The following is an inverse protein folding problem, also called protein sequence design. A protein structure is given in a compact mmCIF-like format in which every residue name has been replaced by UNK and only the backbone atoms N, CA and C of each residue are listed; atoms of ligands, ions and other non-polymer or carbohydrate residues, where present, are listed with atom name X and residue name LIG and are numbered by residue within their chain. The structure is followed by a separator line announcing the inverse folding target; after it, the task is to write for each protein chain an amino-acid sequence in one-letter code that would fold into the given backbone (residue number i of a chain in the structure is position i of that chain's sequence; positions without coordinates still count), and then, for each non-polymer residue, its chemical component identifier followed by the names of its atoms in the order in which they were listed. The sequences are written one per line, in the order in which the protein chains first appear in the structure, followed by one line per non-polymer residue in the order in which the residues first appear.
data_IF_980696007049
#
_entry.id   IF_980696007049
#
_cell.length_a   1.000
_cell.length_b   1.000
_cell.length_c   1.000
_cell.angle_alpha   90.00
_cell.angle_beta   90.00
_cell.angle_gamma   90.00
#
_symmetry.space_group_name_H-M   'P 1'
#
loop_
_entity.id
_entity.type
_entity.pdbx_description
1 polymer ?
#
# COMPACT_ATOMS: atom_id res chain seq x y z
N UNK A 1 -2.26 -8.74 -14.26
CA UNK A 1 -1.59 -8.01 -13.31
C UNK A 1 -1.60 -8.61 -12.05
N UNK A 2 -3.00 -9.05 -11.69
CA UNK A 2 -3.21 -9.41 -10.30
C UNK A 2 -2.71 -10.81 -10.12
N UNK A 3 -2.47 -11.46 -10.88
CA UNK A 3 -2.10 -12.91 -11.14
C UNK A 3 -0.54 -13.04 -10.65
N UNK A 4 0.72 -11.77 -11.29
CA UNK A 4 1.75 -11.56 -10.68
C UNK A 4 1.88 -11.13 -9.39
N UNK A 5 1.45 -9.75 -9.23
CA UNK A 5 1.25 -9.91 -7.53
C UNK A 5 0.71 -11.12 -6.81
N UNK A 6 -0.01 -11.94 -7.28
CA UNK A 6 -0.72 -13.19 -6.70
C UNK A 6 0.76 -14.54 -6.24
N UNK A 7 1.28 -13.95 -7.30
CA UNK A 7 2.53 -15.22 -7.52
C UNK A 7 3.51 -14.73 -6.55
N UNK A 8 3.89 -13.43 -6.54
CA UNK A 8 5.03 -12.91 -6.15
C UNK A 8 4.60 -13.01 -4.60
N UNK A 9 3.20 -12.54 -3.73
CA UNK A 9 2.99 -12.86 -2.52
C UNK A 9 3.63 -14.39 -2.19
N UNK A 10 2.55 -15.31 -3.24
CA UNK A 10 2.81 -17.06 -2.90
C UNK A 10 4.64 -17.36 -2.89
N UNK A 11 4.95 -16.75 -3.22
CA UNK A 11 6.93 -16.70 -3.66
C UNK A 11 7.06 -16.42 -2.32
N UNK A 12 7.08 -15.12 -1.99
CA UNK A 12 7.62 -14.63 -0.77
C UNK A 12 7.10 -15.41 0.14
N UNK A 13 6.12 -15.80 0.57
CA UNK A 13 5.41 -16.65 1.37
C UNK A 13 6.34 -17.92 1.55
N UNK A 14 6.31 -19.11 0.21
CA UNK A 14 7.35 -19.93 0.50
C UNK A 14 8.51 -20.15 0.25
N UNK A 15 9.42 -18.57 0.57
CA UNK A 15 11.00 -18.22 0.56
C UNK A 15 11.08 -17.91 1.80
N UNK A 16 9.70 -17.46 2.65
CA UNK A 16 10.38 -17.23 3.91
C UNK A 16 9.96 -18.41 5.07
N UNK A 17 9.59 -19.53 4.41
CA UNK A 17 8.96 -20.78 4.89
C UNK A 17 10.48 -21.71 4.84
N UNK A 18 10.84 -21.50 3.45
CA UNK A 18 12.72 -22.06 3.38
C UNK A 18 13.46 -21.66 3.75
N UNK A 19 13.55 -20.31 3.92
CA UNK A 19 14.11 -19.53 5.03
C UNK A 19 14.41 -20.11 6.44
N UNK A 20 12.53 -20.38 6.88
CA UNK A 20 13.32 -20.70 8.32
C UNK A 20 13.53 -21.99 8.28
N UNK A 21 13.34 -22.87 7.48
CA UNK A 21 14.17 -24.53 7.26
C UNK A 21 15.49 -24.48 7.31
N UNK A 22 15.93 -24.07 6.68
CA UNK A 22 17.47 -23.26 6.20
C UNK A 22 18.34 -22.93 7.28
N UNK A 23 17.54 -21.55 8.50
CA UNK A 23 17.68 -21.37 9.80
C UNK A 23 17.95 -22.48 10.58
N UNK A 24 17.06 -23.77 10.58
CA UNK A 24 16.49 -24.69 11.70
C UNK A 24 17.46 -25.86 11.48
N UNK A 25 17.83 -26.10 10.36
CA UNK A 25 18.98 -27.04 9.63
C UNK A 25 20.09 -26.63 10.54
N UNK A 26 20.43 -25.03 10.36
CA UNK A 26 22.30 -24.66 10.41
C UNK A 26 22.21 -24.66 12.36
N UNK A 27 21.11 -24.44 12.79
CA UNK A 27 21.37 -24.98 14.05
C UNK A 27 21.15 -25.99 14.81
N UNK A 28 20.76 -27.24 13.89
CA UNK A 28 20.74 -28.40 14.42
C UNK A 28 22.06 -29.26 14.05
N UNK A 29 22.78 -28.81 12.88
CA UNK A 29 24.06 -28.53 12.19
C UNK A 29 24.95 -28.22 13.26
N UNK A 30 24.35 -27.38 14.33
CA UNK A 30 25.74 -26.38 15.40
C UNK A 30 26.31 -25.38 14.94
N UNK A 31 26.27 -25.28 13.47
CA UNK A 31 26.61 -24.18 12.94
C UNK A 31 26.40 -22.55 13.04
N UNK A 32 25.33 -22.81 13.70
CA UNK A 32 24.46 -21.12 14.46
C UNK A 32 23.54 -21.51 16.11
N UNK A 33 24.30 -20.99 16.52
CA UNK A 33 23.15 -20.64 18.25
C UNK A 33 21.86 -20.00 17.84
N UNK A 34 21.06 -21.12 18.40
CA UNK A 34 19.84 -20.40 18.74
C UNK A 34 19.39 -19.16 18.80
N UNK A 35 20.22 -18.47 19.71
CA UNK A 35 20.37 -16.82 20.04
C UNK A 35 20.64 -16.01 18.77
N UNK A 36 21.36 -16.26 17.93
CA UNK A 36 22.16 -16.04 16.79
C UNK A 36 21.05 -16.31 15.02
N UNK A 37 20.46 -17.66 15.03
CA UNK A 37 19.06 -17.49 14.55
C UNK A 37 18.33 -16.99 14.42
N UNK A 38 17.85 -16.73 15.79
CA UNK A 38 16.46 -15.69 16.65
C UNK A 38 17.02 -14.45 16.06
N UNK A 39 18.35 -13.78 15.95
CA UNK A 39 18.90 -12.45 15.49
C UNK A 39 18.45 -12.11 14.16
N UNK A 40 19.02 -13.01 13.36
CA UNK A 40 19.32 -12.89 12.06
C UNK A 40 18.03 -12.95 11.53
N UNK A 41 16.75 -13.66 11.85
CA UNK A 41 15.73 -13.90 11.74
C UNK A 41 14.77 -12.50 11.73
N UNK A 42 14.59 -11.89 12.69
CA UNK A 42 14.31 -10.28 12.73
C UNK A 42 15.11 -9.38 12.32
N UNK A 43 16.47 -9.89 11.89
CA UNK A 43 16.91 -8.51 11.32
C UNK A 43 16.76 -8.43 9.66
N UNK A 44 15.89 -10.19 8.63
CA UNK A 44 15.46 -10.21 7.94
C UNK A 44 13.74 -9.66 8.11
N UNK A 45 13.49 -10.15 8.73
CA UNK A 45 11.82 -9.48 9.18
C UNK A 45 11.80 -7.67 8.97
N UNK A 46 12.87 -7.29 10.19
CA UNK A 46 12.99 -5.93 9.87
C UNK A 46 12.60 -4.88 8.92
N UNK A 47 14.25 -5.62 8.13
CA UNK A 47 14.38 -5.58 6.78
C UNK A 47 13.13 -5.64 5.74
N UNK A 48 12.48 -6.69 5.68
CA UNK A 48 11.29 -6.77 5.15
C UNK A 48 10.38 -5.96 5.27
N UNK A 49 9.81 -5.59 6.69
CA UNK A 49 9.02 -4.57 7.14
C UNK A 49 9.56 -3.28 6.53
N UNK A 50 10.24 -2.43 6.72
CA UNK A 50 10.70 -1.30 5.70
C UNK A 50 10.75 -1.09 4.67
N UNK A 51 10.82 -2.78 3.80
CA UNK A 51 10.83 -2.29 2.26
C UNK A 51 9.36 -2.05 1.91
N UNK A 52 8.63 -3.30 2.45
CA UNK A 52 7.66 -3.30 2.37
C UNK A 52 6.05 -1.81 3.01
N UNK A 53 6.86 -1.08 3.06
CA UNK A 53 6.21 0.27 3.94
C UNK A 53 6.31 1.26 2.40
N UNK A 54 8.10 1.07 2.09
CA UNK A 54 8.41 1.65 0.67
C UNK A 54 7.62 0.96 -0.51
N UNK A 55 7.26 -0.46 -0.61
CA UNK A 55 6.41 -0.67 -1.44
C UNK A 55 5.07 0.05 -1.74
N UNK A 56 4.58 -0.07 -0.49
CA UNK A 56 2.85 0.82 -0.22
C UNK A 56 3.29 1.65 -0.42
N UNK A 57 4.08 2.62 -0.32
CA UNK A 57 3.86 4.27 -0.75
C UNK A 57 3.76 4.37 -1.94
N UNK A 58 4.75 3.74 -2.77
CA UNK A 58 5.23 3.93 -4.21
C UNK A 58 3.99 3.15 -5.18
N UNK A 59 3.19 1.91 -4.13
CA UNK A 59 1.97 1.37 -5.05
C UNK A 59 0.64 2.72 -4.69
N UNK A 60 0.48 3.47 -3.68
CA UNK A 60 -0.24 4.22 -3.55
C UNK A 60 -0.37 5.80 -4.37
N UNK A 61 0.85 6.14 -4.79
CA UNK A 61 1.74 7.14 -5.91
C UNK A 61 1.53 6.61 -6.96
N UNK A 62 1.39 5.27 -7.37
CA UNK A 62 1.22 4.86 -8.99
C UNK A 62 -0.32 4.77 -8.78
N UNK A 63 -0.89 4.25 -7.73
CA UNK A 63 -2.60 4.56 -8.03
C UNK A 63 -3.13 5.94 -7.84
N UNK A 64 -2.51 6.56 -7.08
CA UNK A 64 -2.77 7.80 -6.94
C UNK A 64 -2.98 9.01 -8.65
N UNK A 65 -1.63 8.62 -8.97
CA UNK A 65 -1.38 9.09 -10.38
C UNK A 65 -2.02 8.59 -11.72
N UNK A 66 -2.70 7.17 -11.60
CA UNK A 66 -3.90 6.68 -12.50
C UNK A 66 -4.44 7.12 -12.50
N UNK A 67 -5.46 7.46 -11.24
CA UNK A 67 -6.66 8.18 -11.17
C UNK A 67 -6.86 9.29 -11.66
N UNK A 68 -5.39 10.08 -11.01
CA UNK A 68 -5.20 11.45 -11.48
C UNK A 68 -5.27 11.10 -13.27
N UNK A 69 -4.48 11.01 -14.13
CA UNK A 69 -4.42 10.39 -15.21
C UNK A 69 -5.66 9.72 -16.02
N UNK A 70 -6.31 8.89 -15.43
CA UNK A 70 -8.13 8.63 -15.50
C UNK A 70 -8.84 9.64 -15.58
N UNK A 71 -8.54 11.07 -15.16
CA UNK A 71 -9.30 11.78 -15.11
C UNK A 71 -11.12 11.30 -14.33
N UNK A 72 -10.36 10.34 -13.27
CA UNK A 72 -11.47 10.23 -12.01
C UNK A 72 -11.23 11.12 -11.01
N UNK A 73 -12.13 12.11 -11.65
CA UNK A 73 -12.64 13.07 -10.35
C UNK A 73 -12.79 12.23 -9.15
N UNK A 74 -12.09 12.44 -8.10
CA UNK A 74 -12.35 11.68 -7.08
C UNK A 74 -13.98 12.23 -6.08
N UNK A 75 -14.19 11.30 -5.49
CA UNK A 75 -15.60 11.93 -4.48
C UNK A 75 -15.86 13.29 -3.97
N UNK A 76 -14.52 13.46 -3.53
CA UNK A 76 -14.05 15.03 -3.18
C UNK A 76 -14.38 15.93 -4.05
N UNK A 77 -13.77 15.63 -5.87
CA UNK A 77 -14.32 16.88 -6.91
C UNK A 77 -15.50 17.14 -6.82
N UNK A 78 -16.29 16.08 -7.15
CA UNK A 78 -17.61 15.55 -7.00
C UNK A 78 -18.46 16.91 -6.19
N UNK A 79 -18.26 16.72 -4.56
CA UNK A 79 -18.76 16.88 -3.87
C UNK A 79 -18.33 18.43 -3.64
N UNK A 80 -16.82 19.16 -3.71
CA UNK A 80 -16.48 20.60 -4.15
C UNK A 80 -17.60 20.79 -5.25
N UNK A 81 -17.93 20.40 -6.53
CA UNK A 81 -18.83 20.69 -7.53
C UNK A 81 -19.94 20.95 -7.22
N UNK A 82 -20.72 20.23 -6.70
CA UNK A 82 -21.78 20.60 -5.86
C UNK A 82 -21.75 21.46 -4.51
N UNK A 83 -21.14 21.73 -3.58
CA UNK A 83 -21.00 22.93 -3.17
C UNK A 83 -20.82 24.66 -4.13
N UNK A 84 -20.49 24.47 -5.08
CA UNK A 84 -20.47 25.44 -5.88
C UNK A 84 -21.82 25.47 -6.73
N UNK A 85 -22.13 24.55 -7.01
CA UNK A 85 -23.59 24.24 -8.04
C UNK A 85 -24.22 25.10 -6.80
N UNK A 86 -24.49 24.68 -5.20
CA UNK A 86 -25.41 25.15 -4.41
C UNK A 86 -25.06 26.30 -4.02
N UNK A 87 -23.96 27.37 -3.74
CA UNK A 87 -23.79 28.66 -3.56
C UNK A 87 -24.37 29.71 -5.06
N UNK A 88 -23.96 29.10 -6.34
CA UNK A 88 -24.43 29.50 -7.59
C UNK A 88 -25.57 29.55 -7.13
N UNK A 89 -26.44 28.36 -6.97
CA UNK A 89 -28.30 28.52 -6.94
C UNK A 89 -28.59 29.28 -6.33
N UNK A 90 -27.91 29.71 -4.98
CA UNK A 90 -28.87 30.01 -3.96
C UNK A 90 -28.50 31.77 -3.96
N UNK A 91 -27.15 32.16 -5.01
CA UNK A 91 -27.05 33.46 -5.27
C UNK A 91 -27.91 33.91 -6.48
N UNK A 92 -28.52 32.90 -7.44
CA UNK A 92 -29.38 32.81 -8.34
C UNK A 92 -30.34 33.55 -7.67
N UNK A 93 -30.77 32.74 -6.89
CA UNK A 93 -32.32 33.07 -6.02
C UNK A 93 -32.50 34.03 -5.46
N UNK A 94 -31.45 34.63 -4.86
CA UNK A 94 -31.37 35.98 -4.11
C UNK A 94 -31.44 36.77 -4.98
N UNK A 95 -30.92 36.77 -6.22
CA UNK A 95 -30.88 38.14 -7.35
C UNK A 95 -32.04 38.19 -7.83
N UNK A 96 -33.17 37.03 -8.50
CA UNK A 96 -34.60 36.55 -8.75
C UNK A 96 -35.34 37.21 -7.79
N UNK A 97 -34.96 36.95 -6.02
CA UNK A 97 -35.65 37.56 -5.21
C UNK A 97 -35.84 39.21 -5.02
N UNK A 98 -34.56 39.69 -5.26
CA UNK A 98 -34.25 41.17 -5.01
C UNK A 98 -34.57 41.65 -6.38
N UNK A 99 -35.56 41.16 -7.74
CA UNK A 99 -36.34 41.82 -8.78
C UNK A 99 -37.78 41.95 -8.62
#
# INVERSE_FOLDING_TARGET
MLDIVRKALLAGLGAQERAKEFVDELVKKGELSQSDAAKLMNEVMSRAEKSGEEIDKKIGEIVEKTLVKLNLTGKRDIEKLERTIQELSNRVKNMEESR
#
